data_IF_707098227919
#
_entry.id   IF_707098227919
#
_cell.length_a   1.000
_cell.length_b   1.000
_cell.length_c   1.000
_cell.angle_alpha   90.00
_cell.angle_beta   90.00
_cell.angle_gamma   90.00
#
_symmetry.space_group_name_H-M   'P 1'
#
loop_
_entity.id
_entity.type
_entity.pdbx_description
1 polymer ?
#
# COMPACT_ATOMS: atom_id res chain seq x y z
N UNK A 1 16.69 3.89 13.72
CA UNK A 1 15.36 4.76 12.72
C UNK A 1 16.18 5.12 11.10
N UNK A 2 17.63 5.17 10.64
CA UNK A 2 17.77 4.86 9.75
C UNK A 2 17.54 3.77 8.68
N UNK A 3 17.85 2.82 9.37
CA UNK A 3 17.39 1.50 8.62
C UNK A 3 15.87 1.08 8.41
N UNK A 4 15.42 1.50 9.29
CA UNK A 4 13.79 1.35 8.96
C UNK A 4 13.00 1.85 8.51
N UNK A 5 13.93 3.33 7.94
CA UNK A 5 13.55 4.56 7.28
C UNK A 5 12.99 3.46 5.57
N UNK A 6 14.42 3.00 5.70
CA UNK A 6 14.96 2.65 4.51
C UNK A 6 14.01 1.48 3.98
N UNK A 7 13.52 0.21 4.83
CA UNK A 7 12.43 -0.41 4.70
C UNK A 7 11.27 -0.14 4.17
N UNK A 8 10.66 1.36 5.07
CA UNK A 8 9.47 1.70 4.67
C UNK A 8 9.18 2.13 3.16
N UNK A 9 10.30 2.62 2.89
CA UNK A 9 10.38 3.19 1.56
C UNK A 9 10.22 2.10 0.26
N UNK A 10 11.15 0.94 1.02
CA UNK A 10 11.14 -0.47 -0.48
C UNK A 10 9.73 -0.60 -0.16
N UNK A 11 9.12 -0.90 0.92
CA UNK A 11 8.14 -1.79 1.21
C UNK A 11 7.21 -0.46 0.64
N UNK A 12 6.86 0.86 -0.09
CA UNK A 12 6.12 1.54 -0.34
C UNK A 12 6.23 1.45 -1.43
N UNK A 13 7.89 1.47 -2.38
CA UNK A 13 7.37 0.64 -3.57
C UNK A 13 7.14 -0.45 -4.13
N UNK A 14 6.50 -1.05 -2.99
CA UNK A 14 6.52 -2.85 -3.50
C UNK A 14 5.07 -3.31 -3.98
N UNK A 15 4.70 -3.90 -4.91
CA UNK A 15 3.49 -3.67 -5.85
C UNK A 15 2.23 -5.01 -4.50
N UNK A 16 2.26 -4.17 -3.61
CA UNK A 16 1.35 -5.12 -2.63
C UNK A 16 0.42 -5.49 -2.66
N UNK A 17 -0.58 -3.87 -3.85
CA UNK A 17 -1.91 -4.84 -3.83
C UNK A 17 -1.97 -5.75 -5.29
N UNK A 18 -1.04 -5.88 -5.98
CA UNK A 18 -0.87 -7.30 -6.56
C UNK A 18 -0.39 -8.41 -6.06
N UNK A 19 0.25 -8.17 -5.30
CA UNK A 19 0.65 -9.60 -4.02
C UNK A 19 -1.17 -10.67 -3.27
N UNK A 20 -1.22 -8.78 -2.82
CA UNK A 20 -3.23 -9.98 -2.40
C UNK A 20 -3.56 -10.06 -2.80
N UNK A 21 -3.91 -9.35 -4.38
CA UNK A 21 -5.19 -9.54 -5.03
C UNK A 21 -4.71 -10.93 -5.67
N UNK A 22 -3.37 -11.42 -6.13
CA UNK A 22 -2.24 -12.68 -6.84
C UNK A 22 -2.67 -13.59 -5.93
N UNK A 23 -2.21 -13.61 -4.42
CA UNK A 23 -3.05 -14.55 -3.54
C UNK A 23 -4.51 -14.83 -3.31
N UNK A 24 -5.24 -13.37 -2.94
CA UNK A 24 -6.71 -13.70 -2.69
C UNK A 24 -7.21 -14.76 -3.99
N UNK A 25 -7.15 -14.43 -5.36
CA UNK A 25 -7.43 -15.42 -6.12
C UNK A 25 -6.86 -16.71 -6.33
N UNK A 26 -5.71 -17.16 -6.07
CA UNK A 26 -4.88 -18.52 -6.34
C UNK A 26 -5.77 -19.13 -4.90
N UNK A 27 -6.00 -18.74 -3.82
CA UNK A 27 -6.37 -19.39 -2.98
C UNK A 27 -7.48 -18.95 -2.49
N UNK A 28 -8.43 -18.45 -3.53
CA UNK A 28 -10.10 -18.00 -2.71
C UNK A 28 -9.80 -17.23 -1.42
N UNK A 29 -9.57 -16.55 -0.67
CA UNK A 29 -8.97 -16.72 0.34
C UNK A 29 -8.57 -14.85 0.49
N UNK A 30 -9.32 -13.95 1.53
CA UNK A 30 -9.01 -12.38 1.67
C UNK A 30 -7.62 -12.38 2.51
N UNK A 31 -6.97 -13.53 2.89
CA UNK A 31 -5.51 -13.39 3.88
C UNK A 31 -4.67 -12.55 2.63
N UNK A 32 -4.71 -13.24 1.58
CA UNK A 32 -3.87 -12.57 0.55
C UNK A 32 -3.52 -10.72 1.46
N UNK A 33 -4.33 -10.27 1.52
CA UNK A 33 -4.41 -8.76 1.75
C UNK A 33 -4.21 -8.07 3.35
N UNK A 34 -3.42 -9.47 4.28
CA UNK A 34 -3.03 -8.92 5.84
C UNK A 34 -1.69 -8.40 5.61
N UNK A 35 -0.82 -9.14 4.47
CA UNK A 35 0.53 -8.37 4.35
C UNK A 35 0.23 -6.81 3.90
N UNK A 36 -0.56 -6.78 3.06
CA UNK A 36 -1.05 -5.23 2.97
C UNK A 36 -1.19 -4.57 4.27
N UNK A 37 -1.76 -5.25 5.16
CA UNK A 37 -2.55 -4.15 6.63
C UNK A 37 -1.28 -4.43 7.15
N UNK A 38 -0.05 -5.30 7.26
CA UNK A 38 0.98 -4.81 8.09
C UNK A 38 1.97 -3.84 7.79
N UNK A 39 2.03 -3.64 6.12
CA UNK A 39 2.56 -2.54 5.69
C UNK A 39 2.42 -1.05 5.87
N UNK A 40 1.16 -0.88 5.55
CA UNK A 40 1.06 0.20 6.25
C UNK A 40 0.73 0.84 7.59
N UNK A 41 0.97 -0.65 8.40
CA UNK A 41 1.79 -0.11 9.65
C UNK A 41 2.90 0.15 10.39
N UNK A 42 3.68 -0.67 9.05
CA UNK A 42 5.15 -0.42 9.61
C UNK A 42 5.84 1.00 8.95
N UNK A 43 4.94 1.25 7.84
CA UNK A 43 4.78 2.81 6.63
C UNK A 43 4.62 3.97 7.73
N UNK A 44 3.65 3.67 8.54
CA UNK A 44 3.21 4.85 9.55
C UNK A 44 4.30 4.91 10.75
N UNK A 45 4.83 3.85 11.30
CA UNK A 45 5.90 3.85 12.41
C UNK A 45 7.19 4.65 11.85
N UNK A 46 7.39 4.40 10.35
CA UNK A 46 8.53 4.88 9.84
C UNK A 46 8.46 7.00 9.71
N UNK A 47 6.93 7.17 9.67
CA UNK A 47 6.10 8.54 9.33
C UNK A 47 6.60 8.75 10.75
N UNK A 48 6.43 7.95 12.24
CA UNK A 48 6.43 8.36 13.44
C UNK A 48 8.29 9.28 13.18
N UNK A 49 7.74 10.80 14.08
CA UNK A 49 9.46 11.42 14.22
C UNK A 49 10.17 11.71 12.59
N UNK A 50 9.43 11.51 11.53
CA UNK A 50 9.92 11.71 10.08
C UNK A 50 9.98 13.18 10.23
N UNK A 51 10.61 14.07 9.27
CA UNK A 51 10.76 14.76 8.41
C UNK A 51 10.23 14.96 7.29
N UNK A 52 9.59 16.63 6.85
CA UNK A 52 8.51 16.34 6.07
C UNK A 52 9.22 15.74 4.62
N UNK A 53 10.46 15.46 4.28
CA UNK A 53 11.17 15.33 3.42
C UNK A 53 11.30 14.29 3.18
N UNK A 54 11.04 13.03 4.24
CA UNK A 54 10.65 11.83 4.53
C UNK A 54 9.41 11.31 4.42
N UNK A 55 8.56 12.29 5.03
CA UNK A 55 7.39 11.92 4.21
C UNK A 55 6.87 11.81 2.75
N UNK A 56 7.73 13.03 2.11
CA UNK A 56 6.88 12.90 0.62
C UNK A 56 7.91 12.10 0.08
N UNK A 57 8.72 11.83 0.32
CA UNK A 57 9.64 10.36 -0.37
C UNK A 57 9.14 9.17 -0.14
N UNK A 58 8.20 8.62 1.01
CA UNK A 58 7.37 7.61 1.30
C UNK A 58 6.19 7.87 0.16
N UNK A 59 5.37 8.70 0.11
CA UNK A 59 4.05 9.12 -0.67
C UNK A 59 4.03 9.05 -1.60
N UNK A 60 5.02 9.77 -2.70
CA UNK A 60 5.74 9.81 -4.03
C UNK A 60 6.18 8.23 -4.29
N UNK A 61 6.81 7.29 -3.51
CA UNK A 61 7.33 6.02 -3.29
C UNK A 61 5.97 5.46 -3.66
N UNK A 62 4.99 5.29 -2.86
CA UNK A 62 3.80 4.96 -2.82
C UNK A 62 2.82 5.12 -3.89
N UNK A 63 2.51 6.30 -4.44
CA UNK A 63 2.09 6.63 -5.68
C UNK A 63 2.70 5.77 -6.97
N UNK A 64 4.22 5.35 -7.33
CA UNK A 64 5.23 4.43 -7.84
C UNK A 64 4.45 2.73 -7.84
N UNK A 65 4.50 3.02 -6.54
CA UNK A 65 4.60 1.34 -5.92
C UNK A 65 3.05 0.78 -6.39
N UNK A 66 2.20 1.54 -6.40
CA UNK A 66 0.34 1.79 -6.99
C UNK A 66 0.61 1.46 -8.34
N UNK A 67 1.01 2.25 -8.98
CA UNK A 67 1.56 2.19 -10.52
C UNK A 67 2.40 0.81 -10.92
N UNK A 68 3.51 0.18 -10.43
CA UNK A 68 3.70 -0.46 -10.65
C UNK A 68 2.76 -2.01 -10.18
N UNK A 69 2.17 -1.93 -9.28
CA UNK A 69 1.47 -3.13 -8.71
C UNK A 69 0.02 -3.07 -10.46
N UNK A 70 -0.36 -2.19 -11.07
CA UNK A 70 -1.21 -2.28 -11.69
C UNK A 70 -0.64 -2.25 -13.07
N UNK A 71 0.74 -1.88 -13.29
CA UNK A 71 1.37 -2.97 -14.67
C UNK A 71 0.96 -3.81 -13.82
N UNK A 72 2.04 -4.44 -12.84
CA UNK A 72 1.93 -6.44 -12.57
C UNK A 72 0.67 -7.03 -12.88
N UNK A 73 -0.60 -6.09 -12.40
CA UNK A 73 -2.48 -6.59 -12.52
C UNK A 73 -2.07 -6.71 -14.17
N UNK A 74 -2.03 -5.94 -15.27
CA UNK A 74 -1.68 -5.92 -16.58
C UNK A 74 -1.13 -7.21 -16.78
N UNK A 75 -0.04 -7.64 -16.84
CA UNK A 75 1.15 -8.47 -17.33
C UNK A 75 0.56 -9.75 -16.74
N UNK A 76 0.18 -9.73 -15.42
CA UNK A 76 -0.41 -11.81 -15.13
C UNK A 76 -1.70 -11.86 -14.64
N UNK A 77 -2.76 -11.11 -14.42
CA UNK A 77 -3.83 -11.35 -14.87
C UNK A 77 -4.42 -11.41 -15.97
N UNK A 78 -4.83 -12.56 -16.44
CA UNK A 78 -5.86 -12.76 -17.19
C UNK A 78 -7.12 -12.21 -17.08
N UNK A 79 -7.54 -11.28 -18.10
CA UNK A 79 -8.73 -10.35 -18.02
C UNK A 79 -9.96 -11.33 -18.02
N UNK A 80 -10.17 -12.29 -18.88
CA UNK A 80 -11.15 -13.22 -18.84
C UNK A 80 -11.67 -14.20 -18.16
N UNK A 81 -10.86 -15.22 -17.16
CA UNK A 81 -10.60 -15.75 -16.30
C UNK A 81 -11.23 -15.10 -14.72
N UNK A 82 -10.12 -14.16 -14.66
CA UNK A 82 -10.76 -13.22 -13.23
C UNK A 82 -11.46 -12.02 -13.16
N UNK A 83 -12.53 -11.80 -14.58
CA UNK A 83 -13.40 -10.89 -14.76
C UNK A 83 -14.87 -11.45 -13.68
N UNK A 84 -14.76 -12.64 -13.27
CA UNK A 84 -15.74 -13.19 -12.37
C UNK A 84 -15.51 -13.04 -11.03
N UNK A 85 -14.40 -12.93 -10.74
CA UNK A 85 -14.37 -13.48 -8.99
C UNK A 85 -13.93 -11.87 -8.85
N UNK A 86 -13.78 -10.81 -9.35
CA UNK A 86 -13.05 -9.43 -8.64
C UNK A 86 -14.89 -8.40 -8.94
N UNK A 87 -15.54 -8.84 -9.03
CA UNK A 87 -16.95 -8.51 -9.58
C UNK A 87 -17.74 -7.22 -7.93
N UNK A 88 -17.74 -6.17 -8.33
CA UNK A 88 -18.03 -5.20 -8.91
C UNK A 88 -16.61 -4.70 -10.18
N UNK A 89 -15.79 -5.06 -9.81
CA UNK A 89 -14.46 -4.24 -10.37
C UNK A 89 -13.94 -5.43 -11.16
N UNK A 90 -12.93 -4.98 -12.34
CA UNK A 90 -11.89 -5.70 -13.27
C UNK A 90 -11.03 -5.93 -12.55
N UNK A 91 -10.03 -6.93 -12.11
CA UNK A 91 -8.98 -6.77 -11.59
C UNK A 91 -7.91 -5.49 -11.42
N UNK A 92 -7.85 -5.16 -12.73
CA UNK A 92 -7.37 -3.83 -13.32
C UNK A 92 -7.94 -2.43 -12.45
N UNK A 93 -9.08 -2.19 -12.34
CA UNK A 93 -9.93 -1.28 -11.46
C UNK A 93 -9.50 -1.20 -10.28
N UNK A 94 -9.52 -3.34 -9.71
CA UNK A 94 -9.47 -3.25 -8.34
C UNK A 94 -8.35 -2.83 -7.88
N UNK A 95 -7.12 -3.18 -9.13
CA UNK A 95 -5.89 -3.08 -8.18
C UNK A 95 -5.55 -1.48 -7.81
N UNK A 96 -5.73 -0.54 -8.28
CA UNK A 96 -6.39 1.25 -8.54
C UNK A 96 -7.08 1.23 -7.47
N UNK A 97 -8.03 0.82 -7.03
CA UNK A 97 -8.80 1.16 -5.71
C UNK A 97 -8.34 0.21 -4.45
N UNK A 98 -8.26 -0.58 -4.67
CA UNK A 98 -6.74 -0.90 -3.38
C UNK A 98 -5.67 -0.31 -3.02
N UNK A 99 -5.08 0.41 -4.24
CA UNK A 99 -4.19 1.31 -4.19
C UNK A 99 -3.91 2.50 -3.43
N UNK A 100 -5.43 2.82 -3.56
CA UNK A 100 -6.58 4.05 -3.05
C UNK A 100 -6.30 4.64 -1.85
N UNK A 101 -7.27 2.77 -1.37
CA UNK A 101 -7.69 2.70 0.10
C UNK A 101 -6.41 2.74 0.78
N UNK A 102 -5.14 1.88 0.44
CA UNK A 102 -4.15 1.81 1.54
C UNK A 102 -3.46 3.33 1.56
N UNK A 103 -3.07 4.21 0.40
CA UNK A 103 -3.34 5.36 0.47
C UNK A 103 -3.66 6.25 1.01
N UNK A 104 -5.05 6.85 1.59
CA UNK A 104 -5.96 6.83 2.55
C UNK A 104 -5.57 6.48 3.70
N UNK A 105 -5.65 5.16 4.10
CA UNK A 105 -5.68 4.54 5.48
C UNK A 105 -3.93 5.07 5.84
N UNK A 106 -2.80 5.20 4.79
CA UNK A 106 -1.59 5.37 5.33
C UNK A 106 -2.03 7.28 5.78
N UNK A 107 -2.74 7.84 5.18
CA UNK A 107 -2.98 9.36 5.57
C UNK A 107 -3.62 9.68 6.54
N UNK A 108 -4.69 8.41 6.77
CA UNK A 108 -6.02 8.89 7.91
C UNK A 108 -4.63 8.68 9.33
N UNK A 109 -4.35 7.32 9.07
CA UNK A 109 -3.31 7.29 10.45
C UNK A 109 -2.49 8.38 10.72
N UNK A 110 -1.22 8.59 9.57
CA UNK A 110 -0.27 9.53 10.08
C UNK A 110 -1.28 10.95 10.58
N UNK A 111 -2.38 11.14 10.42
CA UNK A 111 -3.28 12.50 10.85
C UNK A 111 -3.44 12.04 12.08
N UNK A 112 -3.78 10.68 12.66
CA UNK A 112 -4.33 10.40 14.04
C UNK A 112 -3.11 10.76 14.96
N UNK A 113 -2.09 9.92 14.27
CA UNK A 113 -1.46 10.02 15.00
C UNK A 113 -0.40 11.70 15.35
N UNK A 114 -0.57 12.69 14.24
CA UNK A 114 -0.27 14.19 14.49
C UNK A 114 -1.35 14.42 15.37
N UNK A 115 -2.27 14.83 15.03
CA UNK A 115 -3.31 14.93 16.36
C UNK A 115 -3.00 14.42 17.64
N UNK A 116 -3.24 13.55 18.10
CA UNK A 116 -2.58 12.99 19.32
C UNK A 116 -1.50 13.00 20.39
N UNK A 117 -0.75 12.40 19.20
CA UNK A 117 0.83 12.81 19.85
C UNK A 117 1.89 13.98 18.60
N UNK A 118 1.61 14.80 19.26
CA UNK A 118 2.01 16.59 18.65
C UNK A 118 3.56 16.02 19.40
N UNK A 119 4.67 15.55 18.01
CA UNK A 119 5.73 15.57 18.45
C UNK A 119 6.43 17.21 18.88
N UNK A 120 6.81 17.07 19.91
CA UNK A 120 7.78 17.89 21.02
C UNK A 120 8.52 18.02 20.13
N UNK A 121 8.51 19.43 19.31
CA UNK A 121 9.70 20.28 18.40
C UNK A 121 10.34 20.35 19.96
N UNK A 122 11.58 19.75 20.44
CA UNK A 122 12.79 19.87 20.99
C UNK A 122 13.54 20.73 19.63
#
# INVERSE_FOLDING_TARGET
MKYFRIVAFILSLFPLEFIGMMTDYQTGSPIGYIPYLIAVFLINIALFNGKLKTWLSIFVSRVIGIFVSWICVQLFFDIYETAGYFKPFTANSFAIVLGIIQFILILLITFVIFAFFPCKTQ
#
